data_IF_537920450047
#
_entry.id   IF_537920450047
#
_cell.length_a   1.000
_cell.length_b   1.000
_cell.length_c   1.000
_cell.angle_alpha   90.00
_cell.angle_beta   90.00
_cell.angle_gamma   90.00
#
_symmetry.space_group_name_H-M   'P 1'
#
loop_
_entity.id
_entity.type
_entity.pdbx_description
1 polymer ?
#
# COMPACT_ATOMS: atom_id res chain seq x y z
N UNK A 1 -24.18 -10.67 9.89
CA UNK A 1 -24.01 -11.43 11.14
C UNK A 1 -22.49 -11.74 11.09
N UNK A 2 -22.27 -11.33 12.13
CA UNK A 2 -20.82 -12.32 12.49
C UNK A 2 -20.64 -13.33 13.15
N UNK A 3 -21.52 -14.12 13.02
CA UNK A 3 -21.70 -15.65 14.25
C UNK A 3 -21.69 -16.59 13.29
N UNK A 4 -20.59 -17.71 13.32
CA UNK A 4 -20.82 -18.88 13.26
C UNK A 4 -22.06 -19.57 12.91
N UNK A 5 -22.22 -19.88 11.44
CA UNK A 5 -23.66 -20.93 11.00
C UNK A 5 -23.54 -22.40 11.64
N UNK A 6 -22.81 -22.70 12.42
CA UNK A 6 -22.41 -24.25 12.87
C UNK A 6 -23.59 -24.29 14.36
N UNK A 7 -24.22 -25.03 14.31
CA UNK A 7 -25.06 -25.22 15.38
C UNK A 7 -24.44 -24.98 16.78
N UNK A 8 -24.37 -24.29 17.50
CA UNK A 8 -24.00 -24.45 19.11
C UNK A 8 -22.81 -23.71 18.82
N UNK A 9 -22.31 -23.03 17.76
CA UNK A 9 -20.97 -22.66 18.01
C UNK A 9 -20.78 -21.07 18.04
N UNK A 10 -19.98 -20.35 19.25
CA UNK A 10 -20.34 -19.05 19.02
C UNK A 10 -19.33 -18.24 18.72
N UNK A 11 -18.48 -18.80 18.01
CA UNK A 11 -17.19 -18.26 17.27
C UNK A 11 -17.70 -17.19 15.89
N UNK A 12 -16.79 -16.01 15.93
CA UNK A 12 -17.58 -15.27 14.75
C UNK A 12 -16.62 -15.91 13.22
N UNK A 13 -17.52 -15.25 12.06
CA UNK A 13 -17.06 -15.20 11.09
C UNK A 13 -16.34 -13.95 10.68
N UNK A 14 -15.13 -14.18 9.87
CA UNK A 14 -13.78 -13.88 9.54
C UNK A 14 -13.82 -13.79 7.95
N UNK A 15 -13.49 -13.00 6.82
CA UNK A 15 -13.61 -13.33 5.69
C UNK A 15 -12.27 -13.96 5.30
N UNK A 16 -12.46 -14.87 4.65
CA UNK A 16 -11.17 -15.82 3.86
C UNK A 16 -10.44 -15.04 3.59
N UNK A 17 -10.77 -13.68 2.96
CA UNK A 17 -9.54 -13.16 2.32
C UNK A 17 -10.04 -11.80 2.95
N UNK A 18 -9.07 -10.97 3.77
CA UNK A 18 -9.72 -9.54 4.47
C UNK A 18 -8.93 -8.77 3.60
N UNK A 19 -9.25 -7.19 3.70
CA UNK A 19 -9.75 -6.16 2.79
C UNK A 19 -8.09 -5.86 3.35
N UNK A 20 -7.45 -5.66 4.26
CA UNK A 20 -6.00 -5.18 4.60
C UNK A 20 -5.56 -6.65 3.41
N UNK A 21 -5.27 -8.10 3.40
CA UNK A 21 -4.53 -8.82 2.41
C UNK A 21 -4.86 -8.18 1.22
N UNK A 22 -5.73 -7.90 0.80
CA UNK A 22 -6.42 -7.05 -0.71
C UNK A 22 -5.51 -6.08 -0.90
N UNK A 23 -5.36 -4.93 0.48
CA UNK A 23 -4.62 -3.66 -0.08
C UNK A 23 -3.59 -4.45 -0.16
N UNK A 24 -2.43 -4.96 0.73
CA UNK A 24 -1.10 -4.93 0.57
C UNK A 24 -0.71 -6.11 -0.55
N UNK A 25 -1.55 -6.90 -1.21
CA UNK A 25 -1.61 -7.49 -2.32
C UNK A 25 -1.33 -6.36 -3.19
N UNK A 26 -2.09 -5.77 -3.71
CA UNK A 26 -2.12 -4.83 -4.42
C UNK A 26 -0.92 -3.62 -4.36
N UNK A 27 -0.54 -3.30 -3.36
CA UNK A 27 0.49 -2.80 -2.52
C UNK A 27 1.64 -3.53 -3.01
N UNK A 28 2.05 -4.61 -2.81
CA UNK A 28 3.16 -5.16 -3.54
C UNK A 28 3.08 -5.53 -5.21
N UNK A 29 2.24 -5.29 -5.57
CA UNK A 29 2.70 -5.50 -7.14
C UNK A 29 2.60 -4.28 -7.61
N UNK A 30 2.40 -3.10 -6.94
CA UNK A 30 2.88 -1.80 -7.49
C UNK A 30 3.90 -1.45 -6.98
N UNK A 31 4.35 -1.69 -6.33
CA UNK A 31 5.81 -1.65 -5.53
C UNK A 31 7.23 -2.77 -6.38
N UNK A 32 6.82 -3.29 -6.72
CA UNK A 32 7.20 -4.18 -7.86
C UNK A 32 7.86 -3.47 -8.92
N UNK A 33 6.87 -2.57 -9.44
CA UNK A 33 6.91 -1.67 -10.63
C UNK A 33 7.25 -0.38 -10.57
N UNK A 34 7.66 0.08 -9.38
CA UNK A 34 8.30 1.00 -9.02
C UNK A 34 9.58 1.40 -8.86
N UNK A 35 10.36 1.43 -10.07
CA UNK A 35 11.45 1.99 -10.81
C UNK A 35 12.58 2.97 -9.60
N UNK A 36 11.37 4.07 -9.20
CA UNK A 36 12.29 4.80 -8.51
C UNK A 36 11.95 4.31 -6.81
N UNK A 37 11.42 3.91 -6.43
CA UNK A 37 11.36 3.10 -5.05
C UNK A 37 12.48 1.92 -5.07
N UNK A 38 12.55 1.44 -6.45
CA UNK A 38 13.48 -0.18 -6.34
C UNK A 38 15.10 0.88 -6.23
N UNK A 39 15.35 2.19 -7.07
CA UNK A 39 16.51 2.72 -7.31
C UNK A 39 16.88 3.21 -5.79
N UNK A 40 16.23 3.57 -5.09
CA UNK A 40 16.27 3.98 -3.51
C UNK A 40 16.82 2.84 -2.68
N UNK A 41 15.94 2.25 -2.74
CA UNK A 41 16.03 0.96 -2.01
C UNK A 41 18.05 -0.14 -2.74
N UNK A 42 18.09 0.29 -4.03
CA UNK A 42 19.56 -0.18 -4.00
C UNK A 42 20.73 0.69 -3.43
N UNK A 43 20.23 2.01 -3.74
CA UNK A 43 21.15 3.48 -3.02
C UNK A 43 21.59 3.46 -2.04
N UNK A 44 20.14 3.02 -0.91
CA UNK A 44 20.35 2.91 0.78
C UNK A 44 21.04 1.28 0.67
N UNK A 45 20.98 0.47 0.15
CA UNK A 45 21.91 -0.95 0.71
C UNK A 45 23.70 -0.34 0.00
N UNK A 46 23.51 0.17 -1.27
CA UNK A 46 24.45 0.47 -2.07
C UNK A 46 25.04 1.94 -1.98
N UNK A 47 25.78 2.83 -1.50
CA UNK A 47 25.57 3.74 -1.57
C UNK A 47 26.54 4.42 -3.11
N UNK A 48 27.32 3.51 -3.61
CA UNK A 48 28.14 3.79 -4.98
C UNK A 48 27.37 3.35 -5.98
N UNK A 49 26.12 3.14 -6.34
CA UNK A 49 25.13 2.84 -7.04
C UNK A 49 25.22 4.17 -8.28
N UNK A 50 25.25 4.22 -9.36
CA UNK A 50 24.95 5.23 -10.45
C UNK A 50 24.12 6.01 -9.93
N UNK A 51 23.57 7.40 -10.69
CA UNK A 51 22.58 7.81 -10.56
C UNK A 51 21.30 7.37 -11.22
N UNK A 52 20.17 7.69 -10.98
CA UNK A 52 18.93 7.15 -11.15
C UNK A 52 18.40 7.66 -12.46
N UNK A 53 19.15 8.76 -13.25
CA UNK A 53 19.14 8.89 -14.52
C UNK A 53 20.19 7.74 -14.93
N UNK A 54 21.02 7.16 -14.77
CA UNK A 54 22.10 6.60 -15.68
C UNK A 54 21.39 4.86 -15.63
N UNK A 55 20.72 4.94 -14.38
CA UNK A 55 20.20 3.27 -14.42
C UNK A 55 19.21 3.01 -15.15
N UNK A 56 17.71 4.31 -14.79
CA UNK A 56 16.71 4.36 -15.83
C UNK A 56 17.07 4.43 -17.12
N UNK A 57 18.32 4.99 -17.66
CA UNK A 57 18.29 5.18 -18.94
C UNK A 57 18.55 4.04 -19.29
N UNK A 58 19.30 2.77 -18.97
CA UNK A 58 19.06 1.60 -19.68
C UNK A 58 18.01 0.63 -20.46
N UNK A 59 16.98 1.57 -19.90
CA UNK A 59 15.24 0.56 -19.80
C UNK A 59 15.73 1.14 -20.95
N UNK A 60 14.43 0.09 -21.83
CA UNK A 60 13.40 0.54 -23.06
C UNK A 60 12.59 1.59 -22.69
N UNK A 61 12.11 2.43 -23.31
CA UNK A 61 10.84 3.63 -22.86
C UNK A 61 9.41 2.64 -23.15
N UNK A 62 9.52 1.55 -23.38
CA UNK A 62 8.18 0.45 -23.40
C UNK A 62 7.87 0.18 -22.38
N UNK A 63 9.31 -0.55 -21.43
CA UNK A 63 8.87 -1.12 -20.40
C UNK A 63 9.19 0.28 -19.25
N UNK A 64 9.15 1.43 -19.62
CA UNK A 64 8.91 2.21 -18.67
C UNK A 64 7.51 2.87 -18.63
N UNK A 65 6.74 2.57 -19.79
CA UNK A 65 5.81 3.53 -20.15
C UNK A 65 4.96 2.17 -19.41
N UNK A 66 5.06 0.84 -19.52
CA UNK A 66 4.09 -0.21 -19.23
C UNK A 66 4.25 -0.27 -17.46
N UNK A 67 5.91 0.16 -17.11
CA UNK A 67 5.64 0.05 -15.79
C UNK A 67 5.22 1.53 -14.81
N UNK A 68 4.72 2.16 -15.19
CA UNK A 68 4.55 3.93 -14.87
C UNK A 68 2.99 3.44 -14.97
N UNK A 69 2.37 2.66 -16.59
CA UNK A 69 0.84 2.35 -16.20
C UNK A 69 0.57 1.54 -15.36
N UNK A 70 1.15 0.51 -14.84
CA UNK A 70 1.11 -0.51 -14.28
C UNK A 70 1.01 0.36 -12.42
N UNK A 71 1.63 1.18 -12.28
CA UNK A 71 1.40 1.64 -11.14
C UNK A 71 0.44 2.58 -10.50
N UNK A 72 0.29 3.58 -11.86
CA UNK A 72 -1.04 4.62 -11.89
C UNK A 72 -2.42 3.63 -11.94
N UNK A 73 -2.39 2.71 -12.50
CA UNK A 73 -3.79 1.56 -11.94
C UNK A 73 -3.42 0.99 -11.12
N UNK A 74 -2.32 0.59 -10.12
CA UNK A 74 -2.72 0.38 -9.12
C UNK A 74 -2.80 1.08 -7.51
N UNK A 75 -2.27 2.05 -8.08
CA UNK A 75 -2.84 3.62 -7.41
C UNK A 75 -4.35 3.87 -7.42
N UNK A 76 -4.44 3.52 -7.93
CA UNK A 76 -6.14 3.72 -8.49
C UNK A 76 -6.92 3.10 -7.84
N UNK A 77 -6.52 1.64 -7.85
CA UNK A 77 -7.48 0.79 -7.29
C UNK A 77 -6.95 1.18 -5.59
N UNK A 78 -6.07 1.53 -5.22
CA UNK A 78 -5.52 1.34 -3.48
C UNK A 78 -6.58 2.99 -3.43
N UNK A 79 -6.36 4.03 -4.00
CA UNK A 79 -7.26 5.08 -3.60
C UNK A 79 -8.70 5.07 -3.45
N UNK A 80 -9.26 3.93 -4.30
CA UNK A 80 -10.59 3.97 -4.28
C UNK A 80 -10.70 2.87 -2.56
N UNK A 81 -9.88 2.19 -2.06
CA UNK A 81 -9.77 1.68 -0.86
C UNK A 81 -9.76 2.41 0.21
N UNK A 82 -11.18 2.16 1.21
CA UNK A 82 -10.62 2.94 2.54
C UNK A 82 -9.75 2.54 3.38
N UNK A 83 -8.70 1.67 3.11
CA UNK A 83 -7.10 1.77 4.01
C UNK A 83 -6.53 2.74 3.99
N UNK A 84 -6.91 3.59 3.06
CA UNK A 84 -5.53 5.11 2.80
C UNK A 84 -6.13 5.96 3.92
N UNK A 85 -6.66 6.37 4.44
CA UNK A 85 -7.41 7.36 5.12
C UNK A 85 -8.21 7.08 6.59
N UNK A 86 -7.31 6.96 7.76
CA UNK A 86 -7.58 7.20 8.69
C UNK A 86 -7.49 8.80 8.58
N UNK A 87 -8.29 9.76 8.05
CA UNK A 87 -8.06 11.25 8.04
C UNK A 87 -7.34 11.78 9.16
N UNK A 88 -6.66 12.86 8.54
CA UNK A 88 -5.64 13.97 9.90
C UNK A 88 -6.98 14.24 11.06
N UNK A 89 -7.96 14.75 10.57
CA UNK A 89 -9.28 14.74 11.49
C UNK A 89 -9.50 14.17 12.12
N UNK A 90 -9.93 12.86 12.34
CA UNK A 90 -10.00 11.69 12.77
C UNK A 90 -8.76 12.04 14.76
N UNK A 91 -7.33 11.75 13.97
CA UNK A 91 -6.55 11.87 14.98
C UNK A 91 -6.93 13.13 15.39
N UNK A 92 -6.60 14.57 15.18
CA UNK A 92 -7.22 15.67 15.39
C UNK A 92 -8.26 15.69 16.80
N UNK A 93 -9.58 14.93 15.99
CA UNK A 93 -10.55 14.78 17.15
C UNK A 93 -10.01 13.45 18.50
N UNK A 94 -9.35 12.35 18.43
CA UNK A 94 -8.94 11.59 19.26
C UNK A 94 -8.00 12.20 19.99
N UNK A 95 -7.26 12.93 19.58
CA UNK A 95 -6.03 13.75 20.34
C UNK A 95 -6.47 15.31 21.46
N UNK A 96 -7.25 15.50 20.84
CA UNK A 96 -7.93 16.62 21.15
C UNK A 96 -8.57 16.52 22.50
N UNK A 97 -9.30 14.54 22.14
CA UNK A 97 -10.85 14.50 23.34
C UNK A 97 -9.74 14.14 24.49
N UNK A 98 -8.74 13.20 24.21
CA UNK A 98 -7.52 12.98 25.31
C UNK A 98 -6.71 14.33 26.28
N UNK A 99 -6.84 15.04 25.54
CA UNK A 99 -6.54 16.26 26.53
C UNK A 99 -7.03 16.90 26.78
N UNK A 100 -8.80 16.85 26.73
CA UNK A 100 -9.87 17.40 27.65
C UNK A 100 -10.12 16.74 28.62
N UNK A 101 -9.38 15.30 28.79
CA UNK A 101 -10.25 14.00 29.97
C UNK A 101 -8.50 14.51 30.87
N UNK A 102 -8.24 15.01 30.84
CA UNK A 102 -7.09 15.08 31.98
C UNK A 102 -6.64 16.29 32.65
#
# INVERSE_FOLDING_TARGET
GNSCLARGCEGKMHPIYGEEQLYTQIKYLVDLYDANHAYKQMKLKNPSVPTEKEVLQNLRQEDKDLAEWICKSGEKMLNQNSYNFVGLSFFQELFQSMLKAS
#
